data_IF_256710581170
#
_entry.id   IF_256710581170
#
_cell.length_a   1.000
_cell.length_b   1.000
_cell.length_c   1.000
_cell.angle_alpha   90.00
_cell.angle_beta   90.00
_cell.angle_gamma   90.00
#
_symmetry.space_group_name_H-M   'P 1'
#
loop_
_entity.id
_entity.type
_entity.pdbx_description
1 polymer ?
#
# COMPACT_ATOMS: atom_id res chain seq x y z
N UNK A 1 40.37 -14.95 -11.59
CA UNK A 1 39.92 -15.01 -9.66
C UNK A 1 39.26 -14.01 -9.74
N UNK A 2 37.62 -14.15 -9.36
CA UNK A 2 37.35 -13.34 -8.07
C UNK A 2 35.67 -12.71 -8.29
N UNK A 3 34.78 -13.82 -8.74
CA UNK A 3 34.09 -14.30 -7.53
C UNK A 3 32.67 -13.11 -7.61
N UNK A 4 31.31 -14.24 -7.77
CA UNK A 4 29.94 -13.55 -7.45
C UNK A 4 29.88 -13.31 -6.13
N UNK A 5 28.90 -12.72 -5.83
CA UNK A 5 28.66 -11.54 -4.63
C UNK A 5 27.33 -11.40 -4.52
N UNK A 6 26.58 -11.90 -4.94
CA UNK A 6 24.98 -11.45 -3.85
C UNK A 6 24.57 -11.49 -2.85
N UNK A 7 24.79 -10.23 -2.41
CA UNK A 7 24.39 -9.71 -0.79
C UNK A 7 23.69 -8.76 -1.45
N UNK A 8 22.20 -9.16 -0.69
CA UNK A 8 21.95 -10.08 0.15
C UNK A 8 21.43 -8.98 1.87
N UNK A 9 20.52 -8.34 1.48
CA UNK A 9 19.75 -7.33 2.61
C UNK A 9 20.08 -7.72 3.87
N UNK A 10 20.62 -8.19 4.46
CA UNK A 10 20.92 -8.57 6.15
C UNK A 10 20.10 -7.34 6.99
N UNK A 11 18.73 -7.53 7.60
CA UNK A 11 18.44 -6.59 8.21
C UNK A 11 19.11 -6.97 9.44
N UNK A 12 19.94 -5.78 9.59
CA UNK A 12 20.97 -5.87 10.79
C UNK A 12 19.88 -5.46 12.47
N UNK A 13 19.80 -7.31 12.57
CA UNK A 13 19.66 -7.06 14.01
C UNK A 13 21.15 -6.82 14.97
N UNK A 14 20.94 -5.26 15.55
CA UNK A 14 21.45 -5.15 16.35
C UNK A 14 21.45 -6.46 17.35
N UNK A 15 22.93 -6.64 18.42
CA UNK A 15 23.14 -7.88 19.63
C UNK A 15 22.75 -6.76 20.61
N UNK A 16 21.12 -7.32 21.27
CA UNK A 16 20.94 -6.50 22.94
C UNK A 16 21.83 -7.11 24.01
N UNK A 17 22.88 -6.43 24.28
CA UNK A 17 23.77 -6.63 25.52
C UNK A 17 22.88 -7.39 26.63
N UNK A 18 23.14 -8.60 27.38
CA UNK A 18 22.93 -9.44 28.15
C UNK A 18 22.89 -8.58 29.29
N UNK A 19 22.56 -7.71 30.58
CA UNK A 19 22.71 -7.24 31.46
C UNK A 19 22.30 -7.99 32.29
N UNK A 20 22.71 -8.51 33.60
CA UNK A 20 22.23 -9.86 34.59
C UNK A 20 21.70 -8.67 35.53
N UNK A 21 20.37 -8.69 36.06
CA UNK A 21 19.77 -7.82 37.06
C UNK A 21 20.06 -8.71 38.38
N UNK A 22 20.73 -7.87 39.20
CA UNK A 22 20.73 -8.27 41.08
C UNK A 22 19.58 -8.33 41.04
N UNK A 23 19.82 -9.16 42.35
CA UNK A 23 18.75 -9.83 43.46
C UNK A 23 17.38 -8.95 44.13
N UNK A 24 16.36 -9.05 43.97
CA UNK A 24 15.22 -8.93 45.60
C UNK A 24 14.21 -7.81 45.71
N UNK A 25 13.50 -7.78 46.16
CA UNK A 25 12.61 -8.67 47.19
C UNK A 25 10.94 -8.92 46.72
N UNK A 26 10.38 -10.18 47.11
CA UNK A 26 8.91 -9.92 47.07
C UNK A 26 7.95 -9.43 46.63
N UNK A 27 6.82 -9.18 45.72
CA UNK A 27 5.69 -8.88 45.27
C UNK A 27 5.01 -9.89 45.13
N UNK A 28 3.66 -10.17 44.95
CA UNK A 28 2.93 -11.24 45.19
C UNK A 28 1.99 -11.77 43.72
N UNK A 29 2.45 -13.10 43.30
CA UNK A 29 2.53 -13.01 42.07
C UNK A 29 1.32 -13.50 41.13
N UNK A 30 0.41 -12.79 40.55
CA UNK A 30 -0.86 -13.25 40.08
C UNK A 30 -0.68 -14.03 39.22
N UNK A 31 -0.90 -15.01 39.22
CA UNK A 31 -0.99 -16.21 38.36
C UNK A 31 -2.27 -15.61 37.43
N UNK A 32 -2.10 -15.05 35.90
CA UNK A 32 -3.05 -15.44 35.44
C UNK A 32 -3.13 -16.14 34.20
N UNK A 33 -2.64 -17.59 34.07
CA UNK A 33 -2.94 -18.47 33.03
C UNK A 33 -3.92 -17.84 32.21
N UNK A 34 -3.19 -18.35 30.75
CA UNK A 34 -4.09 -18.67 29.57
C UNK A 34 -4.16 -17.14 28.73
N UNK A 35 -3.95 -17.60 27.46
CA UNK A 35 -4.07 -17.18 26.43
C UNK A 35 -3.39 -15.92 25.33
N UNK A 36 -2.04 -16.65 24.92
CA UNK A 36 -1.57 -15.22 24.11
C UNK A 36 -2.13 -14.09 22.89
N UNK A 37 -2.39 -13.11 23.41
CA UNK A 37 -3.33 -11.90 22.68
C UNK A 37 -2.10 -12.50 20.88
N UNK A 38 -3.06 -12.90 20.30
CA UNK A 38 -2.87 -13.60 18.53
C UNK A 38 -3.15 -12.04 18.35
N UNK A 39 -2.18 -10.97 17.94
CA UNK A 39 -2.85 -9.73 17.08
C UNK A 39 -3.23 -10.16 16.10
N UNK A 40 -4.95 -9.87 16.49
CA UNK A 40 -6.17 -9.98 15.16
C UNK A 40 -5.67 -10.25 13.73
N UNK A 41 -5.19 -10.96 13.36
CA UNK A 41 -4.98 -10.76 11.65
C UNK A 41 -5.94 -10.09 11.12
N UNK A 42 -5.88 -8.79 10.36
CA UNK A 42 -7.40 -8.50 9.62
C UNK A 42 -6.87 -9.04 8.54
N UNK A 43 -7.96 -10.48 8.41
CA UNK A 43 -8.02 -10.98 6.92
C UNK A 43 -8.41 -9.98 5.78
N UNK A 44 -7.73 -9.68 4.61
CA UNK A 44 -7.99 -8.95 3.48
C UNK A 44 -9.53 -9.06 3.21
N UNK A 45 -10.16 -8.18 2.75
CA UNK A 45 -11.21 -8.61 2.04
C UNK A 45 -10.69 -8.56 1.05
N UNK A 46 -11.91 -9.36 0.06
CA UNK A 46 -12.08 -9.41 -1.68
C UNK A 46 -13.22 -8.61 -1.91
N UNK A 47 -13.11 -8.25 -2.83
CA UNK A 47 -14.41 -7.69 -3.86
C UNK A 47 -15.31 -8.47 -4.68
N UNK A 48 -16.39 -8.61 -4.71
CA UNK A 48 -17.28 -9.35 -5.07
C UNK A 48 -16.93 -9.12 -6.73
N UNK A 49 -17.75 -10.14 -7.78
CA UNK A 49 -17.29 -10.26 -9.22
C UNK A 49 -18.55 -8.99 -9.51
N UNK A 50 -19.27 -9.00 -8.77
CA UNK A 50 -20.16 -7.38 -9.70
C UNK A 50 -19.67 -6.52 -9.45
N UNK A 51 -18.84 -6.37 -7.88
CA UNK A 51 -18.47 -5.03 -7.62
C UNK A 51 -17.01 -4.60 -8.64
N UNK A 52 -15.88 -6.19 -8.83
CA UNK A 52 -15.12 -6.08 -9.77
C UNK A 52 -15.45 -5.19 -10.90
N UNK A 53 -16.21 -6.21 -11.84
CA UNK A 53 -17.15 -5.85 -13.12
C UNK A 53 -17.73 -4.34 -13.16
N UNK A 54 -18.21 -3.64 -12.27
CA UNK A 54 -18.40 -2.28 -12.11
C UNK A 54 -17.02 -1.13 -12.37
N UNK A 55 -16.10 -1.40 -11.23
CA UNK A 55 -15.24 -1.02 -11.10
C UNK A 55 -14.00 -0.86 -13.07
N UNK A 56 -14.38 -2.30 -13.35
CA UNK A 56 -13.11 -2.45 -14.57
C UNK A 56 -14.24 -1.69 -15.86
N UNK A 57 -15.50 -1.68 -15.77
CA UNK A 57 -16.20 -0.64 -16.78
C UNK A 57 -16.12 0.50 -16.75
N UNK A 58 -16.04 1.19 -15.54
CA UNK A 58 -16.10 2.58 -15.29
C UNK A 58 -14.10 2.87 -16.02
N UNK A 59 -13.17 2.26 -15.43
CA UNK A 59 -11.80 2.23 -15.70
C UNK A 59 -11.55 2.43 -17.21
N UNK A 60 -12.13 1.33 -17.99
CA UNK A 60 -12.24 1.05 -19.20
C UNK A 60 -12.56 2.60 -20.07
N UNK A 61 -13.50 3.35 -19.44
CA UNK A 61 -13.95 4.85 -19.64
C UNK A 61 -12.79 5.93 -19.42
N UNK A 62 -12.43 5.75 -18.10
CA UNK A 62 -12.04 6.87 -17.25
C UNK A 62 -10.73 6.26 -16.44
N UNK A 63 -9.51 6.75 -16.61
CA UNK A 63 -8.26 5.94 -16.20
C UNK A 63 -8.43 6.25 -14.55
N UNK A 64 -8.63 7.60 -14.03
CA UNK A 64 -8.41 8.73 -13.48
C UNK A 64 -10.07 8.90 -12.94
N UNK A 65 -10.19 8.51 -11.99
CA UNK A 65 -11.91 8.76 -11.28
C UNK A 65 -11.78 10.65 -10.64
N UNK A 66 -12.56 10.91 -10.55
CA UNK A 66 -13.22 12.56 -10.66
C UNK A 66 -13.61 12.65 -8.81
N UNK A 67 -13.34 12.77 -7.94
CA UNK A 67 -13.81 13.18 -6.66
C UNK A 67 -15.93 12.86 -6.46
N UNK A 68 -16.27 13.65 -7.33
CA UNK A 68 -17.70 13.40 -7.37
C UNK A 68 -18.01 11.58 -8.61
N UNK A 69 -17.63 12.10 -9.21
CA UNK A 69 -17.45 10.44 -9.78
C UNK A 69 -17.40 9.46 -8.94
N UNK A 70 -16.15 9.15 -8.37
CA UNK A 70 -15.77 8.09 -7.49
C UNK A 70 -17.10 7.95 -6.16
N UNK A 71 -17.88 8.84 -5.58
CA UNK A 71 -18.70 9.25 -4.53
C UNK A 71 -19.78 8.36 -5.30
N UNK A 72 -20.42 8.73 -6.62
CA UNK A 72 -21.05 8.02 -7.11
C UNK A 72 -21.21 6.44 -7.92
N UNK A 73 -19.75 6.13 -8.22
CA UNK A 73 -19.48 4.59 -8.18
C UNK A 73 -19.17 4.07 -6.62
N UNK A 74 -19.12 4.43 -5.78
CA UNK A 74 -18.87 3.83 -4.46
C UNK A 74 -20.37 3.09 -4.34
N UNK A 75 -21.26 4.35 -3.96
CA UNK A 75 -22.66 4.13 -3.90
C UNK A 75 -23.61 3.16 -4.32
N UNK A 76 -23.16 3.25 -5.40
CA UNK A 76 -23.63 2.10 -6.93
C UNK A 76 -23.23 0.67 -6.46
N UNK A 77 -21.90 0.52 -5.87
CA UNK A 77 -21.20 -0.43 -5.93
C UNK A 77 -21.20 -1.06 -4.50
N UNK A 78 -21.80 -0.49 -3.22
CA UNK A 78 -21.73 -0.99 -2.06
C UNK A 78 -20.72 -0.22 -1.28
N UNK A 79 -19.27 0.24 -1.91
CA UNK A 79 -18.13 0.43 -1.79
C UNK A 79 -18.23 1.91 -0.98
N UNK A 80 -17.15 1.74 -0.17
CA UNK A 80 -16.33 3.26 0.21
C UNK A 80 -15.51 4.23 -0.50
N UNK A 81 -15.39 5.63 -0.64
CA UNK A 81 -14.76 6.21 -1.35
C UNK A 81 -13.22 5.81 -1.33
N UNK A 82 -13.02 5.60 -0.43
CA UNK A 82 -11.45 5.21 -0.18
C UNK A 82 -10.35 4.22 -0.56
N UNK A 83 -12.09 2.78 -0.50
CA UNK A 83 -11.82 1.28 -1.47
C UNK A 83 -11.91 1.81 -3.09
N UNK A 84 -12.80 2.16 -3.17
CA UNK A 84 -12.73 2.65 -4.96
C UNK A 84 -11.29 3.83 -4.99
N UNK A 85 -11.14 4.48 -4.45
CA UNK A 85 -9.44 5.37 -4.62
C UNK A 85 -8.29 4.30 -4.78
N UNK A 86 -8.16 3.21 -3.68
CA UNK A 86 -7.09 2.29 -3.55
C UNK A 86 -7.17 1.43 -4.46
N UNK A 87 -8.34 1.22 -5.29
CA UNK A 87 -8.63 0.17 -6.27
C UNK A 87 -8.31 1.01 -7.70
N UNK A 88 -8.66 1.89 -8.24
CA UNK A 88 -8.43 3.01 -9.00
C UNK A 88 -6.46 3.11 -8.81
N UNK A 89 -5.84 3.36 -8.02
CA UNK A 89 -4.87 3.05 -7.80
C UNK A 89 -3.94 1.82 -8.22
N UNK A 90 -4.60 0.87 -7.45
CA UNK A 90 -3.87 -0.64 -7.56
C UNK A 90 -4.12 -0.79 -9.76
N UNK A 91 -5.23 -0.19 -10.14
CA UNK A 91 -5.57 -0.62 -11.20
C UNK A 91 -4.89 -0.18 -12.43
N UNK A 92 -4.09 1.21 -11.48
CA UNK A 92 -3.41 2.11 -12.56
C UNK A 92 -1.84 1.37 -13.36
N UNK A 93 -1.32 1.43 -11.25
CA UNK A 93 -0.26 0.36 -11.13
C UNK A 93 0.15 -0.68 -12.57
N UNK A 94 -0.75 -1.45 -12.46
CA UNK A 94 -1.10 -3.15 -13.15
C UNK A 94 -1.52 -2.50 -14.62
N UNK A 95 -1.63 -1.37 -14.73
CA UNK A 95 -1.90 -0.97 -16.24
C UNK A 95 -0.71 -0.53 -16.95
N UNK A 96 0.00 0.32 -16.08
CA UNK A 96 1.35 0.96 -16.50
C UNK A 96 2.53 -0.20 -16.07
N UNK A 97 1.90 -1.07 -15.84
CA UNK A 97 3.14 -2.06 -16.17
C UNK A 97 3.06 -3.50 -17.17
N UNK A 98 1.65 -3.20 -17.89
CA UNK A 98 1.01 -3.85 -18.56
C UNK A 98 1.69 -3.43 -19.98
N UNK A 99 1.90 -2.01 -20.41
CA UNK A 99 2.27 -0.95 -21.11
C UNK A 99 3.74 -0.82 -21.26
N UNK A 100 4.44 -0.93 -20.63
CA UNK A 100 5.87 -0.78 -20.27
C UNK A 100 6.44 -2.24 -20.33
N UNK A 101 6.20 -3.43 -19.91
CA UNK A 101 6.44 -4.73 -19.87
C UNK A 101 5.97 -5.55 -20.90
N UNK A 102 5.93 -5.31 -22.18
CA UNK A 102 6.35 -5.86 -22.91
C UNK A 102 8.03 -6.21 -23.04
N UNK A 103 8.33 -5.51 -21.89
CA UNK A 103 10.01 -5.49 -21.93
C UNK A 103 10.37 -5.82 -20.25
N UNK A 104 9.77 -6.40 -19.85
CA UNK A 104 10.06 -6.76 -18.56
C UNK A 104 9.18 -7.81 -17.54
N UNK A 105 8.39 -8.79 -17.47
CA UNK A 105 8.18 -9.17 -16.19
C UNK A 105 6.85 -9.05 -15.76
N UNK A 106 6.17 -10.27 -15.69
CA UNK A 106 4.88 -10.49 -14.40
C UNK A 106 5.63 -11.54 -13.60
N UNK A 107 5.25 -11.08 -12.12
CA UNK A 107 5.63 -11.67 -11.15
C UNK A 107 6.63 -10.88 -10.20
N UNK A 108 6.92 -10.15 -9.45
CA UNK A 108 7.94 -9.77 -8.65
C UNK A 108 7.22 -9.10 -7.54
N UNK A 109 6.87 -9.20 -6.36
CA UNK A 109 6.79 -8.58 -5.50
C UNK A 109 8.08 -8.54 -4.62
N UNK A 110 9.00 -7.70 -4.63
CA UNK A 110 10.53 -7.60 -4.13
C UNK A 110 10.97 -7.12 -4.77
N UNK A 111 11.60 -5.76 -5.41
CA UNK A 111 12.90 -5.46 -5.80
C UNK A 111 12.68 -3.92 -5.79
N UNK A 112 13.55 -3.52 -4.61
CA UNK A 112 14.19 -2.09 -4.17
C UNK A 112 14.93 -1.75 -5.58
N UNK A 113 15.22 -0.22 -5.66
CA UNK A 113 15.93 0.05 -6.07
C UNK A 113 16.12 1.70 -5.98
N UNK A 114 17.39 2.13 -4.96
CA UNK A 114 17.68 3.08 -4.84
C UNK A 114 17.29 5.04 -5.22
N UNK A 115 17.23 5.38 -4.53
CA UNK A 115 17.44 6.85 -4.62
C UNK A 115 18.36 7.62 -5.62
N UNK A 116 18.38 8.18 -6.65
CA UNK A 116 19.25 9.45 -7.09
C UNK A 116 18.87 8.87 -8.64
N UNK A 117 17.81 10.25 -8.96
CA UNK A 117 18.04 11.72 -10.30
C UNK A 117 17.38 12.34 -10.08
N UNK A 118 17.56 13.55 -9.14
CA UNK A 118 17.18 14.44 -9.82
C UNK A 118 16.52 15.24 -11.00
N UNK A 119 15.20 15.86 -10.99
CA UNK A 119 14.72 16.80 -12.05
C UNK A 119 13.45 16.10 -12.08
N UNK A 120 12.40 16.32 -11.24
CA UNK A 120 10.84 16.99 -12.61
C UNK A 120 10.64 18.02 -11.45
N UNK A 121 10.69 19.06 -12.57
CA UNK A 121 10.07 20.40 -12.55
C UNK A 121 9.06 20.38 -11.58
N UNK A 122 9.17 21.77 -10.82
CA UNK A 122 8.06 21.85 -10.28
C UNK A 122 6.99 22.31 -11.11
N UNK A 123 5.76 21.21 -11.24
CA UNK A 123 4.11 21.98 -11.80
C UNK A 123 3.48 21.97 -10.72
N UNK A 124 3.77 23.31 -9.77
CA UNK A 124 2.48 23.80 -9.28
C UNK A 124 1.15 23.98 -10.34
N UNK A 125 0.64 22.65 -10.15
CA UNK A 125 -0.80 22.92 -10.41
C UNK A 125 -1.56 22.88 -9.66
N UNK A 126 -1.91 24.37 -9.30
CA UNK A 126 -2.65 25.34 -8.19
C UNK A 126 -3.92 24.50 -8.54
N UNK A 127 -4.81 24.09 -7.69
CA UNK A 127 -6.47 24.40 -7.52
C UNK A 127 -6.55 25.37 -8.63
N UNK A 128 -7.46 24.52 -9.41
CA UNK A 128 -8.27 25.46 -10.13
C UNK A 128 -10.25 25.13 -9.64
N UNK A 129 -10.25 26.01 -8.46
CA UNK A 129 -11.44 26.11 -8.40
C UNK A 129 -12.65 26.94 -9.38
N UNK A 130 -13.44 25.80 -10.11
CA UNK A 130 -14.31 26.15 -11.14
C UNK A 130 -15.53 27.13 -11.05
N UNK A 131 -15.24 27.60 -9.70
CA UNK A 131 -16.41 28.22 -9.42
C UNK A 131 -16.43 29.99 -9.03
N UNK A 132 -15.30 30.26 -9.25
CA UNK A 132 -15.20 31.56 -9.62
C UNK A 132 -15.30 32.80 -9.88
N UNK A 133 -16.30 32.36 -11.34
CA UNK A 133 -16.61 33.42 -12.44
C UNK A 133 -18.40 33.52 -12.29
N UNK A 134 -18.81 34.42 -11.37
CA UNK A 134 -19.69 35.02 -11.65
C UNK A 134 -20.06 36.16 -10.23
N UNK A 135 -19.47 37.65 -10.92
CA UNK A 135 -19.73 38.89 -10.78
C UNK A 135 -18.51 39.87 -11.35
#
# INVERSE_FOLDING_TARGET
MKDCGTSGCRVYRLPIPRASPPQQPSAPRCDVTSSGKRKRSWSRAVFSNLQRKGLERRFQIQKYITKPDRRQLAATLGLTDAQVKVWFQNRRMKWRHTKEGRAGLGGAIGAMKDPDSSNIANDDNEDVDVDTLSD
#
